data_IF_077333653089
#
_entry.id   IF_077333653089
#
_cell.length_a   1.000
_cell.length_b   1.000
_cell.length_c   1.000
_cell.angle_alpha   90.00
_cell.angle_beta   90.00
_cell.angle_gamma   90.00
#
_symmetry.space_group_name_H-M   'P 1'
#
loop_
_entity.id
_entity.type
_entity.pdbx_description
1 polymer ?
#
# COMPACT_ATOMS: atom_id res chain seq x y z
N UNK A 1 12.12 -45.33 27.18
CA UNK A 1 12.05 -45.94 28.34
C UNK A 1 10.76 -46.74 28.21
N UNK A 2 10.58 -47.71 28.86
CA UNK A 2 9.29 -48.56 29.14
C UNK A 2 8.48 -49.05 29.95
N UNK A 3 7.83 -48.36 30.67
CA UNK A 3 7.27 -47.95 32.27
C UNK A 3 6.88 -49.39 32.44
N UNK A 4 6.32 -50.39 32.10
CA UNK A 4 6.31 -51.59 32.42
C UNK A 4 7.44 -52.55 32.93
N UNK A 5 8.49 -52.22 32.41
CA UNK A 5 9.88 -53.06 32.65
C UNK A 5 9.95 -52.39 33.53
N UNK A 6 10.02 -51.33 34.12
CA UNK A 6 10.53 -50.33 35.40
C UNK A 6 9.85 -50.73 36.38
N UNK A 7 8.74 -50.82 36.17
CA UNK A 7 7.49 -51.33 37.19
C UNK A 7 8.28 -52.19 37.91
N UNK A 8 8.12 -53.03 36.96
CA UNK A 8 8.67 -54.50 37.41
C UNK A 8 9.90 -54.80 37.99
N UNK A 9 10.53 -54.47 37.43
CA UNK A 9 12.22 -54.37 37.65
C UNK A 9 12.41 -53.41 39.26
N UNK A 10 11.37 -52.37 39.59
CA UNK A 10 11.07 -51.76 41.15
C UNK A 10 10.78 -53.07 42.12
N UNK A 11 9.45 -53.72 41.77
CA UNK A 11 8.67 -54.79 42.35
C UNK A 11 9.62 -55.62 42.67
N UNK A 12 10.37 -56.25 41.88
CA UNK A 12 11.23 -57.27 41.54
C UNK A 12 12.93 -57.04 43.02
N UNK A 13 13.10 -55.67 42.86
CA UNK A 13 14.29 -55.42 43.52
C UNK A 13 13.95 -55.14 45.08
N UNK A 14 12.79 -54.65 45.05
CA UNK A 14 11.79 -54.51 46.72
C UNK A 14 11.52 -56.23 47.06
N UNK A 15 11.04 -56.46 46.38
CA UNK A 15 10.78 -57.95 47.21
C UNK A 15 12.51 -59.05 47.30
N UNK A 16 12.97 -58.92 46.41
CA UNK A 16 14.45 -59.54 46.82
C UNK A 16 15.18 -58.73 48.46
N UNK A 17 14.63 -57.55 48.57
CA UNK A 17 14.74 -57.10 50.05
C UNK A 17 13.78 -57.42 51.26
N UNK A 18 13.01 -57.78 50.77
CA UNK A 18 12.01 -58.50 51.43
C UNK A 18 10.96 -57.62 52.27
N UNK A 19 11.02 -56.63 51.18
CA UNK A 19 10.19 -55.05 51.54
C UNK A 19 8.99 -55.07 50.97
N UNK A 20 7.71 -54.73 52.36
CA UNK A 20 6.48 -54.31 51.51
C UNK A 20 6.25 -53.02 50.62
N UNK A 21 5.34 -53.04 49.92
CA UNK A 21 4.76 -51.47 49.44
C UNK A 21 5.07 -50.77 50.40
N UNK A 22 4.31 -50.55 51.35
CA UNK A 22 4.00 -49.68 52.34
C UNK A 22 5.89 -49.46 52.90
N UNK A 23 5.98 -50.35 53.90
CA UNK A 23 7.59 -50.15 53.46
C UNK A 23 8.81 -49.38 52.62
N UNK A 24 8.29 -49.97 51.61
CA UNK A 24 9.27 -48.53 50.66
C UNK A 24 8.56 -47.35 50.67
N UNK A 25 7.35 -46.76 50.37
CA UNK A 25 6.42 -45.95 50.65
C UNK A 25 6.80 -45.45 51.61
N UNK A 26 6.84 -45.86 53.29
CA UNK A 26 7.37 -44.95 54.68
C UNK A 26 8.74 -44.48 54.10
N UNK A 27 10.09 -45.38 53.81
CA UNK A 27 10.84 -44.57 53.75
C UNK A 27 11.09 -43.58 52.48
N UNK A 28 10.12 -43.42 51.79
CA UNK A 28 10.23 -42.45 50.47
C UNK A 28 9.58 -41.27 51.39
N UNK A 29 8.68 -41.14 52.49
CA UNK A 29 7.66 -40.48 52.99
C UNK A 29 6.49 -40.32 52.03
N UNK A 30 5.95 -41.49 50.99
CA UNK A 30 4.81 -41.45 50.22
C UNK A 30 3.71 -42.53 50.59
N UNK A 31 2.86 -42.15 49.70
CA UNK A 31 1.84 -43.21 50.02
C UNK A 31 2.15 -44.70 48.62
N UNK A 32 1.70 -45.92 49.94
CA UNK A 32 1.90 -47.48 49.42
C UNK A 32 1.08 -47.28 48.01
N UNK A 33 0.21 -46.40 48.21
CA UNK A 33 -0.35 -46.63 46.28
C UNK A 33 0.31 -45.47 45.08
N UNK A 34 1.15 -44.61 45.70
CA UNK A 34 2.24 -44.49 44.74
C UNK A 34 2.87 -45.65 44.15
N UNK A 35 3.34 -46.37 45.13
CA UNK A 35 4.52 -47.47 45.01
C UNK A 35 3.87 -48.39 44.11
N UNK A 36 2.34 -48.49 44.52
CA UNK A 36 1.60 -49.82 43.72
C UNK A 36 1.53 -48.95 41.89
N UNK A 37 1.21 -47.81 42.16
CA UNK A 37 1.20 -47.59 40.31
C UNK A 37 2.87 -47.58 39.84
N UNK A 38 3.89 -47.34 40.58
CA UNK A 38 4.94 -47.30 40.36
C UNK A 38 5.66 -49.06 39.18
N UNK A 39 5.13 -49.90 40.39
CA UNK A 39 5.17 -51.27 39.58
C UNK A 39 4.32 -51.87 38.98
N UNK A 40 3.23 -51.33 38.63
CA UNK A 40 2.35 -51.47 37.34
C UNK A 40 2.27 -51.02 35.98
N UNK A 41 3.20 -49.92 36.46
CA UNK A 41 3.68 -49.18 35.01
C UNK A 41 2.99 -47.94 34.54
N UNK A 42 1.76 -47.42 35.82
CA UNK A 42 1.01 -46.69 35.53
C UNK A 42 1.43 -45.21 35.35
N UNK A 43 2.90 -45.03 36.50
CA UNK A 43 3.58 -43.63 36.62
C UNK A 43 5.02 -44.06 36.76
N UNK A 44 5.59 -42.89 36.50
CA UNK A 44 6.72 -43.15 37.57
C UNK A 44 7.17 -41.92 38.70
N UNK A 45 8.17 -42.04 39.79
CA UNK A 45 8.43 -41.17 40.67
C UNK A 45 8.69 -40.20 40.32
N UNK A 46 8.89 -39.02 40.91
CA UNK A 46 9.21 -37.45 40.70
C UNK A 46 10.29 -37.77 40.44
N UNK A 47 10.86 -37.33 39.52
CA UNK A 47 12.76 -37.07 39.06
C UNK A 47 13.49 -36.72 40.75
N UNK A 48 12.86 -36.12 41.75
CA UNK A 48 13.61 -35.89 42.99
C UNK A 48 13.81 -37.48 43.50
N UNK A 49 12.75 -38.19 43.52
CA UNK A 49 12.97 -39.39 44.17
C UNK A 49 13.30 -40.39 43.44
N UNK A 50 14.17 -40.36 42.95
CA UNK A 50 15.26 -41.12 41.78
C UNK A 50 15.88 -41.70 42.68
N UNK A 51 16.88 -40.90 43.18
CA UNK A 51 18.23 -41.06 44.04
C UNK A 51 17.79 -42.27 45.27
N UNK A 52 17.05 -41.50 45.75
CA UNK A 52 16.79 -42.24 47.24
C UNK A 52 15.86 -43.94 47.15
N UNK A 53 14.85 -43.68 46.44
CA UNK A 53 14.73 -44.72 45.39
C UNK A 53 15.60 -46.11 45.07
N UNK A 54 16.59 -45.30 44.23
CA UNK A 54 18.10 -46.24 43.88
C UNK A 54 18.77 -46.86 45.05
N UNK A 55 18.93 -45.92 45.63
CA UNK A 55 19.70 -46.33 47.15
C UNK A 55 18.45 -47.00 48.19
N UNK A 56 17.35 -47.24 48.50
CA UNK A 56 16.68 -47.64 49.01
C UNK A 56 16.67 -49.36 48.35
N UNK A 57 16.63 -49.40 47.23
CA UNK A 57 16.61 -50.49 46.30
C UNK A 57 18.17 -51.36 46.04
N UNK A 58 19.09 -50.56 46.57
CA UNK A 58 20.14 -51.10 45.89
C UNK A 58 20.77 -51.49 44.01
N UNK A 59 20.22 -50.32 43.42
CA UNK A 59 20.25 -50.55 42.30
C UNK A 59 20.98 -48.60 41.54
N UNK A 60 21.32 -48.80 40.85
CA UNK A 60 22.15 -47.52 39.62
C UNK A 60 20.98 -46.76 39.09
N UNK A 61 21.08 -45.84 38.96
CA UNK A 61 19.55 -44.83 37.87
C UNK A 61 19.99 -45.36 37.00
N UNK A 62 21.10 -45.88 36.08
CA UNK A 62 20.86 -46.04 34.83
C UNK A 62 19.96 -47.51 35.05
N UNK A 63 20.55 -48.62 35.80
CA UNK A 63 19.22 -49.73 36.00
C UNK A 63 17.94 -49.10 35.93
N UNK A 64 17.84 -48.46 36.68
CA UNK A 64 16.46 -48.02 37.28
C UNK A 64 15.88 -47.58 35.87
N UNK A 65 16.48 -46.52 34.78
CA UNK A 65 16.28 -46.06 34.01
C UNK A 65 16.07 -46.88 32.78
N UNK A 66 16.60 -47.96 32.57
CA UNK A 66 16.09 -48.83 31.99
C UNK A 66 15.66 -50.39 32.19
N UNK A 67 15.42 -50.16 33.53
CA UNK A 67 14.24 -51.72 33.89
C UNK A 67 14.81 -52.78 33.69
N UNK A 68 16.38 -53.14 34.06
CA UNK A 68 16.99 -54.15 33.63
C UNK A 68 18.80 -54.21 35.00
N UNK A 69 18.50 -55.02 35.11
CA UNK A 69 20.41 -55.09 35.98
C UNK A 69 21.13 -54.35 34.50
N UNK A 70 22.39 -53.63 34.98
CA UNK A 70 23.27 -53.59 33.84
C UNK A 70 24.78 -53.89 34.21
N UNK A 71 25.28 -54.87 33.73
CA UNK A 71 26.70 -55.36 33.74
C UNK A 71 27.75 -54.28 33.96
N UNK A 72 28.46 -54.25 35.02
CA UNK A 72 29.40 -52.66 35.48
C UNK A 72 30.37 -52.68 34.19
N UNK A 73 30.71 -53.18 33.45
CA UNK A 73 31.44 -52.97 32.18
C UNK A 73 30.84 -52.32 31.66
N UNK A 74 28.79 -52.41 30.57
CA UNK A 74 28.20 -51.50 30.11
C UNK A 74 27.77 -50.25 30.45
N UNK A 75 28.21 -50.08 31.84
CA UNK A 75 27.19 -48.87 32.05
C UNK A 75 28.12 -47.44 32.02
N UNK A 76 29.44 -47.42 31.73
CA UNK A 76 29.87 -46.17 31.44
C UNK A 76 29.71 -45.98 30.02
N UNK A 77 29.59 -46.99 29.13
CA UNK A 77 29.63 -46.75 27.74
C UNK A 77 28.09 -45.91 27.70
N UNK A 78 26.75 -46.37 28.11
CA UNK A 78 25.38 -46.39 28.01
C UNK A 78 25.43 -44.81 28.56
N UNK A 79 26.03 -44.28 29.77
CA UNK A 79 26.05 -43.33 30.17
C UNK A 79 26.43 -42.35 29.45
N UNK A 80 27.71 -42.44 28.79
CA UNK A 80 28.44 -41.67 27.48
C UNK A 80 27.37 -41.28 26.55
N UNK A 81 26.51 -42.20 25.85
CA UNK A 81 25.93 -42.26 24.72
C UNK A 81 24.75 -41.33 25.56
N UNK A 82 24.05 -41.75 26.01
CA UNK A 82 22.92 -40.20 26.64
C UNK A 82 23.66 -38.93 26.80
N UNK A 83 24.51 -38.79 27.37
CA UNK A 83 25.27 -37.84 27.31
C UNK A 83 25.55 -37.02 26.54
N UNK A 84 26.24 -37.80 25.28
CA UNK A 84 26.24 -36.96 24.50
C UNK A 84 24.78 -36.89 23.22
N UNK A 85 23.99 -37.72 23.60
CA UNK A 85 22.19 -37.58 23.10
C UNK A 85 21.75 -36.01 23.47
N UNK A 86 21.85 -35.65 24.78
CA UNK A 86 20.90 -34.44 25.44
C UNK A 86 21.99 -33.55 24.46
N UNK A 87 23.17 -33.38 24.50
CA UNK A 87 23.97 -32.18 24.26
C UNK A 87 24.41 -32.13 22.71
N UNK A 88 23.95 -33.18 22.24
CA UNK A 88 23.63 -33.07 20.53
C UNK A 88 22.09 -32.18 20.28
N UNK A 89 21.57 -32.86 21.00
CA UNK A 89 19.89 -32.09 20.60
C UNK A 89 19.38 -30.76 21.15
N UNK A 90 20.18 -30.05 22.22
CA UNK A 90 20.14 -29.05 22.60
C UNK A 90 21.08 -28.06 21.46
N UNK A 91 22.02 -28.71 20.81
CA UNK A 91 22.30 -27.92 20.21
C UNK A 91 21.51 -27.64 18.59
N UNK A 92 20.80 -28.99 18.33
CA UNK A 92 20.29 -28.52 16.90
C UNK A 92 18.81 -27.73 17.08
N UNK A 93 18.22 -27.69 18.25
CA UNK A 93 16.85 -26.77 18.82
C UNK A 93 17.35 -25.51 19.08
N UNK A 94 18.87 -25.01 19.73
CA UNK A 94 19.32 -23.64 19.30
C UNK A 94 19.63 -22.96 17.71
N UNK A 95 20.25 -24.29 17.10
CA UNK A 95 20.12 -23.37 15.62
C UNK A 95 19.31 -23.36 15.06
N UNK A 96 18.18 -24.40 15.06
CA UNK A 96 16.91 -24.32 14.56
C UNK A 96 16.37 -23.13 15.20
N UNK A 97 16.48 -22.20 15.92
CA UNK A 97 15.63 -21.31 16.97
C UNK A 97 16.25 -19.98 16.25
N UNK A 98 17.61 -20.37 16.28
CA UNK A 98 18.83 -19.37 15.13
C UNK A 98 17.89 -18.86 14.03
N UNK A 99 17.96 -19.87 12.98
CA UNK A 99 17.38 -19.75 11.91
C UNK A 99 15.46 -19.26 12.03
N UNK A 100 14.90 -19.68 12.55
CA UNK A 100 13.78 -18.86 13.04
C UNK A 100 13.84 -17.30 12.96
N UNK A 101 14.64 -16.87 14.27
CA UNK A 101 14.53 -15.48 14.77
C UNK A 101 15.28 -14.77 13.25
N UNK A 102 16.01 -15.87 12.29
CA UNK A 102 16.70 -14.67 11.18
C UNK A 102 15.91 -14.78 10.29
N UNK A 103 15.02 -15.58 10.11
CA UNK A 103 13.67 -15.37 9.08
C UNK A 103 12.65 -14.54 9.66
N UNK A 104 12.17 -14.53 10.62
CA UNK A 104 11.38 -13.10 11.14
C UNK A 104 12.32 -12.03 11.21
N UNK A 105 13.27 -11.84 11.21
CA UNK A 105 14.04 -10.68 11.08
C UNK A 105 14.23 -10.33 9.60
N UNK A 106 14.08 -11.04 8.23
CA UNK A 106 13.83 -10.59 7.23
C UNK A 106 12.74 -11.00 7.00
N UNK A 107 11.40 -11.01 7.14
CA UNK A 107 10.22 -11.13 6.87
C UNK A 107 9.99 -9.52 7.61
N UNK A 108 10.25 -8.90 8.85
CA UNK A 108 10.19 -7.80 9.47
C UNK A 108 10.76 -6.90 8.47
N UNK A 109 12.17 -6.61 7.68
CA UNK A 109 12.42 -5.94 6.89
C UNK A 109 11.90 -5.58 5.37
N UNK A 110 11.36 -6.67 5.30
CA UNK A 110 10.85 -6.73 3.73
C UNK A 110 9.34 -5.72 4.23
N UNK A 111 8.80 -6.13 5.45
CA UNK A 111 7.40 -5.49 5.42
C UNK A 111 7.61 -3.92 5.94
N UNK A 112 8.73 -3.41 6.37
CA UNK A 112 9.16 -2.05 6.90
C UNK A 112 9.75 -1.47 5.21
N UNK A 113 10.13 -2.41 4.31
CA UNK A 113 10.49 -1.65 3.08
C UNK A 113 9.44 -1.39 2.26
N UNK A 114 8.29 -2.27 2.83
CA UNK A 114 7.44 -2.04 1.70
C UNK A 114 6.57 -0.48 2.23
N UNK A 115 6.77 -0.58 3.03
CA UNK A 115 5.29 0.42 3.75
C UNK A 115 6.14 1.89 3.56
N UNK A 116 7.56 1.58 3.64
CA UNK A 116 8.43 2.93 3.33
C UNK A 116 8.39 2.61 2.06
N UNK A 117 8.58 2.30 0.91
CA UNK A 117 8.06 2.39 -0.08
C UNK A 117 6.50 3.12 -0.53
N UNK A 118 5.87 2.45 0.29
CA UNK A 118 4.30 3.27 -0.14
C UNK A 118 4.45 4.71 0.22
N UNK A 119 5.11 5.30 1.13
CA UNK A 119 4.75 6.20 1.76
C UNK A 119 5.49 6.81 0.74
N UNK A 120 6.84 6.77 -0.09
CA UNK A 120 7.89 7.34 -0.74
C UNK A 120 6.98 7.67 -1.78
N UNK A 121 6.20 6.82 -2.15
CA UNK A 121 5.71 6.78 -3.51
C UNK A 121 4.52 8.21 -3.09
N UNK A 122 3.54 7.88 -2.13
CA UNK A 122 2.50 9.07 -1.77
C UNK A 122 3.20 10.04 -1.67
N UNK A 123 4.38 10.72 -1.18
CA UNK A 123 4.88 11.86 -1.12
C UNK A 123 5.63 12.24 -2.50
N UNK A 124 5.67 11.47 -3.00
CA UNK A 124 6.02 11.72 -4.55
C UNK A 124 5.08 12.61 -5.12
N UNK A 125 3.70 11.72 -5.19
CA UNK A 125 3.10 12.05 -5.46
C UNK A 125 2.09 13.02 -5.20
N UNK A 126 1.82 13.73 -3.99
CA UNK A 126 1.62 15.20 -3.47
C UNK A 126 2.62 16.21 -3.85
N UNK A 127 3.91 16.14 -4.14
CA UNK A 127 4.65 17.33 -4.14
C UNK A 127 4.80 17.10 -6.25
N UNK A 128 3.85 16.99 -6.80
CA UNK A 128 3.68 17.29 -8.58
C UNK A 128 2.38 18.10 -8.51
N UNK A 129 3.07 18.71 -9.64
CA UNK A 129 2.16 19.88 -10.12
C UNK A 129 0.84 19.72 -10.70
N UNK A 130 -0.36 19.73 -10.46
CA UNK A 130 -1.33 19.24 -11.25
C UNK A 130 -2.35 20.69 -11.46
N UNK A 131 -3.38 20.24 -12.25
CA UNK A 131 -4.61 20.97 -12.99
C UNK A 131 -5.93 20.06 -12.70
N UNK A 132 -6.98 20.57 -12.22
CA UNK A 132 -7.97 19.63 -11.99
C UNK A 132 -9.51 20.45 -12.12
N UNK A 133 -10.59 20.16 -13.35
CA UNK A 133 -11.51 20.54 -13.29
C UNK A 133 -12.21 20.44 -12.13
N UNK A 134 -12.98 21.81 -11.86
CA UNK A 134 -14.42 22.09 -10.88
C UNK A 134 -15.11 21.16 -10.90
N UNK A 135 -15.76 20.46 -10.22
CA UNK A 135 -16.75 19.56 -9.65
C UNK A 135 -18.14 20.48 -10.22
N UNK A 136 -18.99 20.23 -11.24
CA UNK A 136 -19.89 21.04 -11.87
C UNK A 136 -21.18 21.24 -10.10
N UNK A 137 -21.10 20.05 -9.53
CA UNK A 137 -22.21 19.87 -8.50
C UNK A 137 -21.25 20.63 -7.15
N UNK A 138 -20.15 21.23 -7.38
CA UNK A 138 -19.31 21.64 -5.87
C UNK A 138 -20.12 22.92 -5.56
N UNK A 139 -19.53 23.56 -4.55
CA UNK A 139 -20.73 25.09 -4.42
C UNK A 139 -19.69 26.04 -4.52
N UNK A 140 -18.40 26.06 -5.13
CA UNK A 140 -17.96 27.02 -5.97
C UNK A 140 -18.24 27.19 -7.38
N UNK A 141 -18.19 25.89 -8.22
CA UNK A 141 -18.85 26.53 -9.38
C UNK A 141 -20.56 26.66 -9.06
N UNK A 142 -21.83 26.26 -8.21
CA UNK A 142 -23.12 26.60 -8.42
C UNK A 142 -22.95 28.09 -8.05
N UNK A 143 -21.79 28.77 -7.02
CA UNK A 143 -21.20 30.52 -7.05
C UNK A 143 -21.11 31.53 -7.92
N UNK A 144 -20.02 30.47 -9.38
CA UNK A 144 -19.61 30.93 -10.12
C UNK A 144 -20.88 30.97 -11.16
N UNK A 145 -21.19 30.24 -11.26
CA UNK A 145 -22.52 30.10 -12.05
C UNK A 145 -23.78 31.23 -12.40
N UNK A 146 -24.12 31.56 -10.49
CA UNK A 146 -24.58 31.88 -9.83
C UNK A 146 -24.47 33.82 -10.29
N UNK A 147 -23.30 33.99 -10.00
CA UNK A 147 -22.65 35.37 -10.32
C UNK A 147 -22.58 35.96 -12.15
N UNK A 148 -21.72 34.82 -12.08
CA UNK A 148 -21.25 35.02 -13.92
C UNK A 148 -22.57 34.88 -15.14
N UNK A 149 -23.58 34.40 -14.37
CA UNK A 149 -24.73 34.32 -15.33
C UNK A 149 -24.71 33.11 -16.73
N UNK A 150 -23.56 32.88 -16.93
CA UNK A 150 -23.17 31.42 -17.38
C UNK A 150 -23.32 30.56 -16.93
N UNK A 151 -24.20 29.81 -17.55
CA UNK A 151 -24.35 27.79 -17.17
C UNK A 151 -23.48 27.13 -17.98
N UNK A 152 -22.31 27.32 -18.49
CA UNK A 152 -21.61 26.57 -19.36
C UNK A 152 -20.34 26.91 -18.62
N UNK A 153 -19.69 27.53 -18.16
CA UNK A 153 -18.59 27.80 -17.76
C UNK A 153 -17.78 26.68 -17.40
N UNK A 154 -16.59 26.60 -17.69
CA UNK A 154 -15.63 25.37 -17.34
C UNK A 154 -14.36 25.90 -16.21
N UNK A 155 -14.36 25.76 -14.88
CA UNK A 155 -13.62 26.19 -14.03
C UNK A 155 -12.11 25.16 -13.93
N UNK A 156 -11.53 25.53 -13.85
CA UNK A 156 -9.87 24.80 -13.41
C UNK A 156 -9.09 25.60 -12.61
N UNK A 157 -8.20 24.83 -11.51
CA UNK A 157 -7.94 25.17 -10.33
C UNK A 157 -6.28 24.06 -10.56
N UNK A 158 -5.39 24.75 -10.30
CA UNK A 158 -4.24 24.47 -10.70
C UNK A 158 -3.14 24.53 -9.33
N UNK A 159 -2.26 23.75 -8.85
CA UNK A 159 -1.40 23.79 -7.89
C UNK A 159 -0.12 23.09 -8.40
N UNK A 160 0.49 24.23 -8.24
CA UNK A 160 2.01 23.46 -8.68
C UNK A 160 3.33 23.34 -7.64
N UNK A 161 3.52 22.48 -7.32
CA UNK A 161 5.26 22.04 -6.40
C UNK A 161 6.22 23.36 -6.44
N UNK A 162 6.60 23.22 -8.02
CA UNK A 162 7.62 24.65 -8.42
C UNK A 162 7.03 25.55 -8.66
N UNK A 163 7.71 26.45 -8.76
CA UNK A 163 7.64 28.13 -9.52
C UNK A 163 7.69 27.81 -11.04
N UNK A 164 7.27 28.93 -11.83
CA UNK A 164 7.09 29.02 -13.20
C UNK A 164 7.57 30.42 -13.38
N UNK A 165 8.38 30.81 -14.77
CA UNK A 165 8.54 31.79 -15.12
C UNK A 165 7.14 32.45 -15.81
N UNK A 166 6.72 31.80 -16.56
CA UNK A 166 5.45 31.71 -17.90
C UNK A 166 4.39 31.13 -17.65
N UNK A 167 3.39 31.38 -18.06
CA UNK A 167 2.05 30.76 -18.12
C UNK A 167 1.28 31.19 -19.78
N UNK A 168 1.73 30.28 -20.50
CA UNK A 168 0.66 30.41 -21.57
C UNK A 168 -0.66 29.77 -21.69
N UNK A 169 -1.49 30.18 -22.44
CA UNK A 169 -2.65 29.80 -22.74
C UNK A 169 -2.68 30.03 -23.84
N UNK A 170 -3.34 28.76 -24.84
CA UNK A 170 -3.82 29.16 -26.46
C UNK A 170 -5.34 28.53 -26.54
N UNK A 171 -5.49 29.26 -27.68
CA UNK A 171 -6.86 28.34 -28.67
C UNK A 171 -6.32 28.18 -29.54
N UNK A 172 -6.67 26.78 -30.36
CA UNK A 172 -6.66 26.64 -31.45
C UNK A 172 -8.21 26.09 -32.43
N UNK A 173 -8.14 26.43 -33.60
CA UNK A 173 -9.61 26.50 -34.05
C UNK A 173 -9.47 25.51 -35.17
N UNK A 174 -10.04 24.42 -35.49
CA UNK A 174 -10.15 23.31 -36.07
C UNK A 174 -11.81 23.74 -36.49
N UNK A 175 -11.76 23.13 -38.24
CA UNK A 175 -12.94 23.05 -39.08
C UNK A 175 -12.53 21.67 -39.52
N UNK A 176 -13.63 20.69 -39.71
CA UNK A 176 -14.08 19.54 -40.17
C UNK A 176 -12.51 18.74 -39.70
N UNK A 177 -11.84 18.32 -38.57
CA UNK A 177 -10.74 18.08 -38.49
C UNK A 177 -9.17 18.81 -38.91
N UNK A 178 -9.35 19.77 -39.54
CA UNK A 178 -8.06 20.71 -39.96
C UNK A 178 -8.14 21.50 -39.08
N UNK A 179 -6.55 22.20 -38.70
CA UNK A 179 -6.21 23.19 -37.99
C UNK A 179 -6.56 24.46 -38.64
N UNK A 180 -7.00 25.31 -38.36
CA UNK A 180 -6.97 26.43 -38.99
C UNK A 180 -6.43 28.00 -38.66
N UNK A 181 -6.43 28.20 -37.00
CA UNK A 181 -5.65 28.71 -36.43
C UNK A 181 -5.57 28.36 -34.86
N UNK A 182 -3.93 28.75 -35.04
CA UNK A 182 -3.73 28.78 -33.24
C UNK A 182 -3.33 30.21 -32.90
N UNK A 183 -3.67 30.25 -31.91
CA UNK A 183 -3.65 31.85 -31.19
C UNK A 183 -3.33 32.04 -29.65
N UNK A 184 -2.03 32.39 -29.54
CA UNK A 184 -1.78 32.71 -27.94
C UNK A 184 -2.54 33.81 -27.61
N UNK A 185 -3.94 33.22 -26.79
CA UNK A 185 -4.15 34.32 -26.41
C UNK A 185 -4.25 34.39 -25.14
N UNK A 186 -3.50 34.11 -23.76
CA UNK A 186 -3.05 34.80 -22.71
C UNK A 186 -1.36 34.71 -22.70
N UNK A 187 -0.95 35.25 -21.80
CA UNK A 187 0.52 35.47 -21.42
C UNK A 187 0.99 36.49 -20.09
N UNK A 188 1.12 35.32 -18.97
CA UNK A 188 1.45 35.73 -17.68
C UNK A 188 2.81 35.21 -17.54
N UNK A 189 3.66 36.56 -17.54
CA UNK A 189 5.14 36.67 -17.60
C UNK A 189 5.40 37.26 -15.52
N UNK A 190 6.55 36.28 -14.75
CA UNK A 190 6.47 36.36 -13.70
C UNK A 190 7.81 36.73 -13.28
N UNK A 191 8.58 37.45 -12.71
CA UNK A 191 9.91 37.56 -12.13
C UNK A 191 10.17 36.00 -11.12
N UNK A 192 10.88 35.26 -11.41
CA UNK A 192 11.10 34.39 -10.29
C UNK A 192 11.54 34.32 -8.98
N UNK A 193 10.95 35.12 -8.36
CA UNK A 193 10.61 35.49 -6.45
C UNK A 193 9.08 35.60 -6.35
N UNK A 194 8.41 35.63 -7.66
CA UNK A 194 6.96 35.61 -7.29
C UNK A 194 5.50 35.31 -7.98
N UNK A 195 6.25 33.89 -8.94
CA UNK A 195 4.87 33.29 -9.50
C UNK A 195 4.49 32.45 -8.63
N UNK A 196 2.67 32.79 -8.90
CA UNK A 196 1.85 31.75 -7.62
C UNK A 196 2.37 30.42 -7.88
N UNK A 197 1.98 29.41 -6.66
CA UNK A 197 1.89 28.07 -6.70
C UNK A 197 0.40 27.28 -6.55
N UNK A 198 -0.05 28.43 -7.07
CA UNK A 198 -1.71 28.19 -7.12
C UNK A 198 -2.60 29.56 -7.39
N UNK A 199 -3.42 28.81 -8.63
CA UNK A 199 -4.56 29.72 -8.99
C UNK A 199 -5.42 28.99 -9.64
N UNK A 200 -6.51 29.64 -11.16
CA UNK A 200 -7.53 29.22 -11.22
C UNK A 200 -7.69 29.78 -12.97
N UNK A 201 -8.19 28.66 -13.97
CA UNK A 201 -8.40 29.32 -14.78
C UNK A 201 -9.96 29.46 -15.14
N UNK A 202 -10.96 29.93 -15.90
CA UNK A 202 -12.11 29.53 -16.78
C UNK A 202 -11.99 30.12 -17.91
N UNK A 203 -12.51 28.51 -18.57
CA UNK A 203 -12.86 29.01 -20.32
C UNK A 203 -14.55 29.47 -19.48
N UNK A 204 -15.30 30.52 -20.48
CA UNK A 204 -16.43 31.28 -19.70
C UNK A 204 -17.14 31.22 -21.57
N UNK A 205 -17.60 30.12 -22.38
CA UNK A 205 -18.79 30.80 -23.52
C UNK A 205 -20.05 31.30 -23.26
N UNK A 206 -19.80 32.50 -24.38
CA UNK A 206 -21.02 33.23 -24.17
C UNK A 206 -21.71 32.65 -25.71
N UNK A 207 -22.72 32.56 -25.55
CA UNK A 207 -23.34 32.00 -27.13
C UNK A 207 -24.57 32.60 -27.56
N UNK A 208 -24.85 33.35 -26.50
CA UNK A 208 -25.83 35.02 -27.45
C UNK A 208 -24.44 35.73 -28.16
N UNK A 209 -23.69 35.93 -27.27
CA UNK A 209 -22.79 36.97 -28.48
C UNK A 209 -21.64 36.33 -29.43
N UNK A 210 -21.53 34.87 -28.64
CA UNK A 210 -20.23 33.87 -30.17
C UNK A 210 -19.08 34.10 -29.30
N UNK A 211 -18.84 34.59 -28.39
CA UNK A 211 -17.84 34.93 -27.95
C UNK A 211 -17.39 33.99 -26.62
N UNK A 212 -15.57 33.65 -26.29
CA UNK A 212 -15.51 32.75 -24.86
C UNK A 212 -14.64 34.00 -24.43
N UNK A 213 -14.82 33.90 -22.97
CA UNK A 213 -14.20 34.69 -22.06
C UNK A 213 -13.14 33.66 -21.29
N UNK A 214 -11.85 34.26 -21.71
CA UNK A 214 -11.15 33.33 -21.08
C UNK A 214 -10.95 34.21 -19.48
N UNK A 215 -10.60 33.86 -18.31
CA UNK A 215 -10.61 34.39 -17.00
C UNK A 215 -9.20 33.59 -16.69
N UNK A 216 -8.21 34.07 -15.97
CA UNK A 216 -6.77 33.81 -15.14
C UNK A 216 -6.84 34.60 -13.85
N UNK A 217 -6.57 33.62 -13.28
CA UNK A 217 -6.77 34.49 -11.50
C UNK A 217 -5.88 33.62 -10.65
N UNK A 218 -4.70 34.56 -10.02
CA UNK A 218 -4.06 34.03 -8.67
C UNK A 218 -3.67 34.85 -7.85
N UNK A 219 -2.93 34.83 -6.92
CA UNK A 219 -2.82 35.60 -6.03
C UNK A 219 -2.03 36.53 -6.16
N UNK A 220 -1.31 37.18 -7.16
CA UNK A 220 -0.81 38.13 -7.67
C UNK A 220 -1.24 38.64 -8.87
N UNK A 221 -2.32 38.05 -9.65
CA UNK A 221 -2.72 38.78 -11.16
C UNK A 221 -4.02 38.25 -11.12
N UNK A 222 -4.87 39.08 -11.45
CA UNK A 222 -6.30 38.74 -12.31
C UNK A 222 -6.72 39.08 -13.60
N UNK A 223 -6.91 38.91 -14.34
CA UNK A 223 -6.95 39.16 -16.02
C UNK A 223 -7.69 38.25 -16.90
N UNK A 224 -8.41 38.87 -17.81
CA UNK A 224 -10.06 37.89 -18.93
C UNK A 224 -9.32 38.61 -19.55
N UNK A 225 -9.52 38.00 -21.28
CA UNK A 225 -9.55 38.29 -22.38
C UNK A 225 -10.74 37.36 -22.91
N UNK A 226 -11.63 37.87 -24.17
CA UNK A 226 -12.88 38.03 -24.76
C UNK A 226 -12.25 37.64 -26.41
N UNK A 227 -12.64 36.48 -26.82
CA UNK A 227 -12.36 36.07 -28.22
C UNK A 227 -13.95 35.44 -28.94
N UNK A 228 -14.07 36.14 -30.24
CA UNK A 228 -15.06 35.40 -31.24
C UNK A 228 -15.11 34.04 -31.31
N UNK A 229 -15.95 33.43 -31.30
CA UNK A 229 -16.12 32.20 -31.99
C UNK A 229 -17.35 32.20 -33.54
N UNK A 230 -17.09 30.97 -34.01
CA UNK A 230 -17.55 31.19 -35.53
C UNK A 230 -18.10 32.36 -35.91
N UNK A 231 -16.82 33.26 -36.17
CA UNK A 231 -17.21 34.02 -36.79
C UNK A 231 -17.55 34.15 -38.77
N UNK A 232 -18.54 34.86 -39.35
CA UNK A 232 -19.17 34.96 -40.40
C UNK A 232 -19.61 33.21 -40.80
N UNK A 233 -19.98 32.85 -39.74
CA UNK A 233 -20.63 31.39 -39.82
C UNK A 233 -22.34 31.61 -39.82
N UNK A 234 -22.48 31.77 -41.44
CA UNK A 234 -24.14 31.38 -40.84
C UNK A 234 -25.05 29.88 -40.47
N UNK A 235 -26.05 31.30 -40.11
CA UNK A 235 -27.03 30.25 -38.80
C UNK A 235 -26.46 29.40 -37.85
N UNK A 236 -24.82 29.96 -37.22
CA UNK A 236 -24.01 29.06 -36.22
C UNK A 236 -25.31 29.23 -35.26
N UNK A 237 -26.86 29.96 -34.90
CA UNK A 237 -27.50 29.86 -33.68
C UNK A 237 -28.16 28.63 -33.66
N UNK A 238 -28.08 27.63 -34.88
CA UNK A 238 -28.96 26.38 -34.78
C UNK A 238 -28.02 25.53 -34.91
N UNK A 239 -26.54 25.59 -34.57
CA UNK A 239 -25.64 24.52 -34.37
C UNK A 239 -25.63 23.64 -33.25
N UNK A 240 -25.99 22.01 -32.95
CA UNK A 240 -25.30 22.20 -31.48
C UNK A 240 -24.32 22.14 -31.37
N UNK A 241 -24.02 21.92 -30.12
CA UNK A 241 -22.72 22.35 -28.85
C UNK A 241 -22.71 21.73 -27.91
N UNK A 242 -21.51 21.76 -27.51
CA UNK A 242 -21.08 20.26 -26.64
C UNK A 242 -19.75 21.21 -25.99
N UNK A 243 -19.20 20.99 -25.14
CA UNK A 243 -17.73 20.83 -24.85
C UNK A 243 -17.43 19.36 -23.31
N UNK A 244 -15.90 19.36 -24.10
CA UNK A 244 -15.02 18.34 -22.84
C UNK A 244 -14.32 19.07 -22.20
N UNK A 245 -13.50 18.77 -21.00
CA UNK A 245 -12.64 18.98 -20.40
C UNK A 245 -12.13 17.99 -19.95
N UNK A 246 -10.82 18.29 -19.23
CA UNK A 246 -10.30 17.24 -18.58
C UNK A 246 -11.27 16.79 -17.47
N UNK A 247 -10.86 15.25 -17.36
CA UNK A 247 -11.99 14.17 -16.23
C UNK A 247 -11.67 14.67 -14.92
N UNK A 248 -10.33 14.61 -14.42
CA UNK A 248 -9.85 14.50 -13.05
C UNK A 248 -8.52 15.60 -12.99
N UNK A 249 -8.07 15.13 -12.23
CA UNK A 249 -6.81 15.78 -11.61
C UNK A 249 -5.40 15.10 -12.72
N UNK A 250 -5.24 16.81 -13.61
CA UNK A 250 -4.13 16.11 -14.72
C UNK A 250 -2.82 16.93 -14.07
N UNK A 251 -1.98 15.67 -14.09
CA UNK A 251 -0.64 16.67 -13.38
C UNK A 251 0.17 17.19 -14.76
N UNK A 252 0.65 18.48 -14.17
CA UNK A 252 1.29 19.58 -15.06
C UNK A 252 2.65 19.07 -15.27
N UNK A 253 3.01 19.37 -16.72
CA UNK A 253 4.52 18.87 -17.30
C UNK A 253 4.97 20.26 -17.62
N UNK A 254 6.50 21.01 -17.09
CA UNK A 254 6.78 22.24 -17.58
C UNK A 254 7.42 21.93 -18.74
N UNK A 255 7.26 22.63 -19.23
CA UNK A 255 7.68 23.35 -20.73
C UNK A 255 6.86 22.67 -21.70
N UNK A 256 5.89 21.79 -21.30
CA UNK A 256 4.96 21.20 -22.13
C UNK A 256 3.67 21.64 -22.35
N UNK A 257 3.21 21.83 -23.54
CA UNK A 257 1.55 22.09 -23.51
C UNK A 257 0.80 21.01 -23.53
N UNK A 258 -0.57 21.16 -22.70
CA UNK A 258 -1.18 20.12 -22.42
C UNK A 258 -3.08 20.51 -22.85
N UNK A 259 -3.95 19.85 -22.70
CA UNK A 259 -5.10 20.37 -22.99
C UNK A 259 -6.08 20.25 -21.77
N UNK A 260 -6.83 21.57 -21.85
CA UNK A 260 -7.59 22.24 -21.12
C UNK A 260 -8.73 21.23 -20.92
N UNK A 261 -9.54 21.97 -22.26
CA UNK A 261 -11.30 21.61 -22.78
C UNK A 261 -10.87 22.00 -24.55
N UNK A 262 -12.58 21.56 -24.62
CA UNK A 262 -12.59 21.53 -25.87
C UNK A 262 -14.36 22.37 -26.32
N UNK A 263 -14.87 23.08 -27.25
CA UNK A 263 -15.87 23.48 -27.37
C UNK A 263 -16.34 22.93 -28.95
N UNK A 264 -17.42 22.27 -28.83
CA UNK A 264 -17.37 21.31 -30.14
C UNK A 264 -18.66 22.26 -30.53
N UNK A 265 -18.83 22.36 -32.08
CA UNK A 265 -19.94 22.67 -32.36
C UNK A 265 -20.19 21.80 -33.74
N UNK A 266 -21.35 21.55 -34.02
CA UNK A 266 -21.69 20.85 -35.33
C UNK A 266 -23.53 20.74 -35.38
N UNK A 267 -23.30 21.39 -36.88
CA UNK A 267 -24.93 21.00 -37.35
C UNK A 267 -25.77 19.97 -37.67
N UNK A 268 -24.95 19.09 -38.17
CA UNK A 268 -25.79 17.66 -38.25
C UNK A 268 -25.54 16.92 -37.03
N UNK A 269 -25.00 17.06 -36.47
CA UNK A 269 -24.61 16.25 -35.43
C UNK A 269 -23.01 16.77 -33.98
N UNK A 270 -23.12 15.89 -33.02
CA UNK A 270 -22.03 16.45 -31.87
C UNK A 270 -21.21 15.07 -31.89
N UNK A 271 -20.26 14.95 -31.88
CA UNK A 271 -19.08 14.04 -31.81
C UNK A 271 -18.19 14.28 -30.40
N UNK A 272 -18.09 13.91 -29.34
CA UNK A 272 -17.48 14.22 -28.45
C UNK A 272 -16.26 13.43 -28.26
N UNK A 273 -15.28 13.75 -28.13
CA UNK A 273 -14.20 13.69 -28.49
C UNK A 273 -12.89 14.07 -26.92
N UNK A 274 -12.55 13.00 -26.09
CA UNK A 274 -11.72 13.22 -24.75
C UNK A 274 -10.49 14.49 -25.03
N UNK A 275 -10.78 15.01 -23.70
CA UNK A 275 -9.06 16.53 -24.31
C UNK A 275 -8.10 15.85 -24.54
N UNK A 276 -7.69 14.51 -24.17
CA UNK A 276 -6.60 13.57 -23.75
C UNK A 276 -5.96 13.08 -25.28
N UNK A 277 -7.16 12.62 -26.25
CA UNK A 277 -7.32 12.27 -27.42
C UNK A 277 -6.57 13.55 -28.48
N UNK A 278 -7.17 14.07 -28.40
CA UNK A 278 -6.99 15.91 -29.30
C UNK A 278 -5.61 16.37 -28.90
N UNK A 279 -5.10 16.20 -27.72
CA UNK A 279 -3.64 16.71 -26.82
C UNK A 279 -2.69 15.87 -27.78
N UNK A 280 -3.10 14.52 -28.08
CA UNK A 280 -2.39 13.40 -28.55
C UNK A 280 -1.77 13.66 -30.25
N UNK A 281 -2.42 14.70 -30.62
CA UNK A 281 -2.83 14.69 -32.51
C UNK A 281 -3.84 14.19 -33.09
N UNK A 282 -4.96 13.46 -32.52
CA UNK A 282 -5.92 12.57 -32.68
C UNK A 282 -6.98 13.63 -32.89
N UNK A 283 -7.65 14.28 -33.94
CA UNK A 283 -8.44 15.26 -34.15
C UNK A 283 -9.71 14.32 -34.94
N UNK A 284 -10.90 14.52 -34.24
CA UNK A 284 -12.08 14.24 -35.13
C UNK A 284 -12.49 15.22 -36.27
N UNK A 285 -12.83 14.15 -37.12
CA UNK A 285 -13.16 15.51 -38.37
C UNK A 285 -15.28 15.20 -38.71
N UNK A 286 -15.35 14.75 -37.52
CA UNK A 286 -17.03 14.79 -37.57
C UNK A 286 -17.51 15.34 -37.96
N UNK A 287 -16.83 16.55 -36.89
CA UNK A 287 -17.66 17.71 -35.94
C UNK A 287 -16.84 19.02 -37.16
N UNK A 288 -18.12 20.23 -37.40
CA UNK A 288 -17.89 21.14 -38.22
C UNK A 288 -16.98 21.97 -37.70
N UNK A 289 -17.12 22.48 -36.26
CA UNK A 289 -16.00 23.25 -35.47
C UNK A 289 -15.42 23.10 -34.06
N UNK A 290 -14.10 23.02 -34.04
CA UNK A 290 -13.31 23.02 -32.31
C UNK A 290 -13.01 23.47 -32.07
N UNK A 291 -12.96 24.51 -31.14
CA UNK A 291 -12.39 25.61 -30.44
C UNK A 291 -11.50 24.56 -28.95
N UNK A 292 -10.13 24.21 -29.15
CA UNK A 292 -9.45 23.85 -28.42
C UNK A 292 -8.81 24.42 -27.76
N UNK A 293 -8.79 24.54 -26.27
CA UNK A 293 -8.37 25.33 -25.26
C UNK A 293 -6.80 24.41 -24.63
N UNK A 294 -5.72 24.65 -24.78
CA UNK A 294 -4.48 24.34 -24.05
C UNK A 294 -3.27 25.34 -23.14
N UNK A 295 -2.54 25.31 -22.36
CA UNK A 295 -1.95 25.46 -21.32
C UNK A 295 -0.49 24.97 -21.26
N UNK A 296 0.16 26.07 -21.01
CA UNK A 296 1.86 25.89 -21.30
C UNK A 296 3.11 26.79 -19.84
N UNK A 297 3.00 25.98 -18.69
CA UNK A 297 3.44 26.25 -18.18
C UNK A 297 5.40 26.23 -17.99
N UNK A 298 6.21 27.39 -17.99
CA UNK A 298 7.60 27.37 -18.69
C UNK A 298 8.34 27.64 -17.24
N UNK A 299 9.29 27.06 -17.04
CA UNK A 299 10.21 26.88 -15.74
C UNK A 299 11.40 28.23 -16.29
#
# INVERSE_FOLDING_TARGET
MDLIKIGKHIAEKRKALGLTQKQLADKLNMSDKSVSKWERGICLPDVSVYLELCEILDMSINEFLAGEEIPAEKLAEKSADNLLQVTKDSKNRQKFLKRIIAALIIVTCIVLAAVSGYFIREYINESKSYIVALDPESPEMKTAKLISGFEEAHLFRYSLHDRYEKLLVYMSEYHSGELIEKSEIACLIYDNSASPTAGMLAVVPDFEDFTVRLVISDDTANMYTDFSILEEVEGREYYGRSATRIEDRKMIKADKEQGLCTLIYGKDGIWMTPVDTIESGDMPDDNDYIYYFSYCFFK
#
